data_IF_487091311467
#
_entry.id   IF_487091311467
#
_cell.length_a   1.000
_cell.length_b   1.000
_cell.length_c   1.000
_cell.angle_alpha   90.00
_cell.angle_beta   90.00
_cell.angle_gamma   90.00
#
_symmetry.space_group_name_H-M   'P 1'
#
loop_
_entity.id
_entity.type
_entity.pdbx_description
1 polymer ?
#
# COMPACT_ATOMS: atom_id res chain seq x y z
N UNK A 1 -7.20 1.62 -4.13
CA UNK A 1 -5.63 1.13 -3.38
C UNK A 1 -5.72 0.15 -2.35
N UNK A 2 -5.18 -0.89 -2.03
CA UNK A 2 -5.27 -2.17 -1.55
C UNK A 2 -4.42 -2.06 -0.34
N UNK A 3 -4.34 -2.35 0.99
CA UNK A 3 -3.16 -2.07 1.73
C UNK A 3 -3.35 -3.66 2.05
N UNK A 4 -2.01 -4.14 2.44
CA UNK A 4 -1.70 -5.48 3.41
C UNK A 4 -0.65 -5.20 4.16
N UNK A 5 -0.39 -6.23 5.12
CA UNK A 5 0.62 -6.38 5.83
C UNK A 5 2.01 -7.06 5.42
N UNK A 6 1.21 -8.27 4.44
CA UNK A 6 2.06 -8.83 3.57
C UNK A 6 2.47 -9.21 2.39
N UNK A 7 3.12 -9.53 1.90
CA UNK A 7 3.79 -9.62 0.40
C UNK A 7 2.89 -10.62 0.11
N UNK A 8 2.87 -12.49 0.67
CA UNK A 8 1.59 -12.95 0.25
C UNK A 8 -0.36 -12.45 -0.07
N UNK A 9 -0.43 -11.51 1.26
CA UNK A 9 -1.50 -10.65 0.80
C UNK A 9 -2.21 -9.95 -0.36
N UNK A 10 -0.51 -9.04 -0.41
CA UNK A 10 -0.85 -8.25 -1.65
C UNK A 10 -1.24 -9.23 -2.91
N UNK A 11 -0.23 -10.02 -3.32
CA UNK A 11 -0.19 -11.11 -4.46
C UNK A 11 -1.99 -11.67 -4.41
N UNK A 12 -2.46 -12.08 -3.30
CA UNK A 12 -3.55 -12.78 -3.21
C UNK A 12 -4.85 -11.41 -3.56
N UNK A 13 -4.59 -10.59 -2.48
CA UNK A 13 -5.38 -9.23 -3.32
C UNK A 13 -5.36 -8.99 -4.40
N UNK A 14 -4.29 -8.77 -5.36
CA UNK A 14 -4.41 -8.69 -6.67
C UNK A 14 -4.69 -9.57 -7.70
N UNK A 15 -4.92 -10.89 -7.24
CA UNK A 15 -5.47 -12.05 -7.70
C UNK A 15 -7.33 -12.01 -8.16
N UNK A 16 -7.65 -11.47 -6.52
CA UNK A 16 -9.11 -11.54 -5.85
C UNK A 16 -9.52 -10.05 -7.04
N UNK A 17 -8.72 -8.72 -7.34
CA UNK A 17 -8.84 -7.94 -7.62
C UNK A 17 -9.21 -8.21 -9.14
N UNK A 18 -8.63 -8.92 -9.73
CA UNK A 18 -8.07 -9.13 -11.36
C UNK A 18 -9.45 -10.24 -11.64
N UNK A 19 -9.86 -11.02 -10.61
CA UNK A 19 -10.87 -11.89 -11.34
C UNK A 19 -12.32 -11.10 -10.89
N UNK A 20 -12.36 -10.50 -10.08
CA UNK A 20 -13.25 -9.55 -9.71
C UNK A 20 -13.66 -8.48 -11.35
N UNK A 21 -12.49 -7.67 -11.61
CA UNK A 21 -12.52 -6.51 -13.16
C UNK A 21 -13.01 -7.30 -13.87
N UNK A 22 -12.70 -8.46 -14.10
CA UNK A 22 -12.53 -9.27 -15.15
C UNK A 22 -13.96 -9.58 -15.84
N UNK A 23 -14.58 -9.89 -14.56
CA UNK A 23 -16.27 -10.53 -14.28
C UNK A 23 -16.79 -9.01 -14.70
N UNK A 24 -16.14 -8.12 -14.39
CA UNK A 24 -17.06 -6.63 -14.71
C UNK A 24 -16.65 -6.38 -16.23
N UNK A 25 -16.31 -7.18 -17.10
CA UNK A 25 -15.70 -6.68 -18.53
C UNK A 25 -14.23 -5.42 -18.54
N UNK A 26 -13.87 -5.17 -17.37
CA UNK A 26 -12.18 -4.51 -16.96
C UNK A 26 -11.71 -5.42 -17.31
N UNK A 27 -9.79 -5.02 -17.38
CA UNK A 27 -8.94 -5.22 -17.23
C UNK A 27 -8.13 -4.64 -16.44
N UNK A 28 -6.80 -5.36 -14.82
CA UNK A 28 -5.99 -4.28 -14.78
C UNK A 28 -4.57 -3.89 -15.86
N UNK A 29 -4.40 -3.05 -16.08
CA UNK A 29 -3.49 -1.99 -16.27
C UNK A 29 -1.90 -2.19 -16.04
N UNK A 30 -0.97 -3.17 -16.03
CA UNK A 30 0.66 -3.38 -16.00
C UNK A 30 1.17 -2.14 -15.70
N UNK A 31 1.09 -1.13 -16.49
CA UNK A 31 1.99 0.30 -16.76
C UNK A 31 1.51 0.91 -15.23
N UNK A 32 -0.12 0.54 -14.95
CA UNK A 32 -0.87 1.26 -13.99
C UNK A 32 -0.92 0.90 -12.66
N UNK A 33 -0.84 -0.80 -12.56
CA UNK A 33 -0.89 -1.37 -11.23
C UNK A 33 0.52 -1.77 -10.73
N UNK A 34 1.28 -0.98 -9.57
CA UNK A 34 2.33 -1.37 -9.18
C UNK A 34 2.07 -1.61 -7.61
N UNK A 35 2.88 -2.44 -6.81
CA UNK A 35 3.33 -2.93 -5.30
C UNK A 35 4.27 -2.01 -5.41
N UNK A 36 3.79 -1.13 -3.74
CA UNK A 36 5.01 0.08 -3.20
C UNK A 36 4.99 -0.45 -2.20
N UNK A 37 6.08 -0.50 -1.71
CA UNK A 37 6.72 -1.51 -0.27
C UNK A 37 6.52 0.18 0.43
N UNK A 38 5.66 0.23 1.54
CA UNK A 38 5.54 1.47 2.65
C UNK A 38 6.15 0.71 3.94
N UNK A 39 6.61 -0.39 3.51
CA UNK A 39 7.46 -0.53 4.84
C UNK A 39 8.84 0.07 5.10
N UNK A 40 9.07 0.24 6.64
CA UNK A 40 9.82 1.38 6.98
C UNK A 40 10.13 2.36 6.13
N UNK A 41 8.98 3.51 5.71
CA UNK A 41 9.50 4.12 4.98
C UNK A 41 9.72 4.48 3.91
N UNK A 42 10.26 3.33 3.33
CA UNK A 42 11.08 2.79 1.93
C UNK A 42 10.45 3.63 0.72
N UNK A 43 9.42 3.17 0.78
CA UNK A 43 8.27 4.26 -0.41
C UNK A 43 7.30 4.93 0.11
N UNK A 44 6.86 5.71 -1.00
CA UNK A 44 5.57 6.53 -1.21
C UNK A 44 5.22 6.19 -2.07
N UNK A 45 3.81 6.70 -2.35
CA UNK A 45 2.57 6.74 -3.56
C UNK A 45 1.78 8.12 -3.69
N UNK A 46 1.26 8.37 -4.79
CA UNK A 46 0.38 9.49 -4.89
C UNK A 46 -0.92 8.97 -4.96
N UNK A 47 -2.00 9.43 -4.70
CA UNK A 47 -3.43 9.07 -4.26
C UNK A 47 -4.09 10.52 -4.73
N UNK A 48 -4.90 10.82 -5.47
CA UNK A 48 -5.70 12.21 -5.57
C UNK A 48 -5.16 13.36 -5.24
N UNK A 49 -4.00 13.75 -5.89
CA UNK A 49 -3.07 14.53 -5.95
C UNK A 49 -2.53 14.53 -5.14
N UNK A 50 -2.33 13.79 -3.53
CA UNK A 50 -1.31 13.72 -2.59
C UNK A 50 -0.35 12.54 -2.74
N UNK A 51 0.78 13.08 -2.36
CA UNK A 51 1.67 11.90 -2.18
C UNK A 51 2.20 11.41 -0.36
N UNK A 52 1.73 10.20 -0.45
CA UNK A 52 1.04 9.55 0.87
C UNK A 52 2.87 8.55 1.08
N UNK A 53 3.18 8.82 2.70
CA UNK A 53 4.30 8.02 3.00
C UNK A 53 3.82 7.87 4.01
N UNK A 54 4.41 6.38 4.73
CA UNK A 54 4.28 5.57 5.94
C UNK A 54 5.65 6.60 7.15
N UNK A 55 4.48 7.21 8.05
CA UNK A 55 5.77 7.88 9.20
C UNK A 55 4.83 7.66 10.20
N UNK A 56 5.60 7.68 11.41
CA UNK A 56 5.26 7.31 12.73
C UNK A 56 4.26 8.88 13.36
N UNK A 57 3.29 8.27 13.64
CA UNK A 57 2.67 9.40 14.49
C UNK A 57 3.20 9.99 15.69
N UNK A 58 3.04 11.46 15.42
CA UNK A 58 3.42 11.77 17.09
C UNK A 58 2.95 11.62 18.12
N UNK A 59 1.78 11.00 18.55
CA UNK A 59 0.68 10.58 20.01
C UNK A 59 1.68 9.02 19.45
N UNK A 60 1.82 7.93 19.00
CA UNK A 60 2.35 6.91 18.70
C UNK A 60 3.75 6.82 19.55
N UNK A 61 4.56 8.20 19.00
CA UNK A 61 6.42 8.66 19.48
C UNK A 61 6.05 8.57 20.59
N UNK A 62 5.38 9.84 21.25
CA UNK A 62 5.24 9.98 22.67
C UNK A 62 5.16 8.60 24.04
N UNK A 63 4.40 7.91 23.50
CA UNK A 63 3.70 6.64 24.42
C UNK A 63 4.19 5.78 23.80
N UNK A 64 5.45 5.00 22.99
CA UNK A 64 5.94 4.17 22.78
C UNK A 64 7.54 4.36 23.16
N UNK A 65 8.29 5.75 23.36
CA UNK A 65 9.84 6.13 23.67
C UNK A 65 10.62 5.22 22.65
N UNK A 66 9.96 5.04 21.42
CA UNK A 66 10.82 3.97 20.90
C UNK A 66 11.15 5.07 19.62
N UNK A 67 12.39 5.16 18.95
CA UNK A 67 12.72 5.70 17.47
C UNK A 67 12.71 4.90 16.79
N UNK A 68 11.78 4.15 16.35
CA UNK A 68 11.36 3.51 15.69
C UNK A 68 10.92 4.00 14.10
N UNK A 69 12.77 4.35 12.97
CA UNK A 69 12.49 4.92 11.88
C UNK A 69 12.13 4.05 11.29
N UNK A 70 11.81 4.72 9.97
CA UNK A 70 11.08 4.60 9.06
C UNK A 70 11.68 5.48 7.71
#
# INVERSE_FOLDING_TARGET
MVVCDTKAAVEEAQRRVSCVLTRLGLELHSEKTRTVDLSRGREGFDFLGCHLRKRMSGPIWERARKRVYY
#
